data_IF_486928701497
#
_entry.id   IF_486928701497
#
_cell.length_a   1.000
_cell.length_b   1.000
_cell.length_c   1.000
_cell.angle_alpha   90.00
_cell.angle_beta   90.00
_cell.angle_gamma   90.00
#
_symmetry.space_group_name_H-M   'P 1'
#
loop_
_entity.id
_entity.type
_entity.pdbx_description
1 polymer ?
#
# COMPACT_ATOMS: atom_id res chain seq x y z
N UNK A 1 -3.53 18.15 37.28
CA UNK A 1 -3.75 18.13 36.57
C UNK A 1 -2.50 18.22 35.42
N UNK A 2 -2.54 17.22 34.53
CA UNK A 2 -1.65 16.16 33.26
C UNK A 2 -1.97 15.23 32.19
N UNK A 3 -2.97 16.15 31.61
CA UNK A 3 -3.62 15.44 30.56
C UNK A 3 -3.63 16.07 29.81
N UNK A 4 -2.56 17.34 29.35
CA UNK A 4 -2.73 17.93 27.88
C UNK A 4 -1.75 18.11 27.36
N UNK A 5 -1.00 16.85 26.70
CA UNK A 5 -0.02 16.77 25.85
C UNK A 5 0.60 15.68 24.82
N UNK A 6 -0.61 14.19 24.85
CA UNK A 6 0.02 14.03 24.38
C UNK A 6 -1.22 13.67 22.99
N UNK A 7 0.05 13.20 21.83
CA UNK A 7 -0.56 13.57 20.44
C UNK A 7 -2.18 12.18 20.56
N UNK A 8 -2.78 12.22 19.59
CA UNK A 8 -3.41 10.92 19.18
C UNK A 8 -3.06 9.97 17.63
N UNK A 9 -3.28 8.75 17.81
CA UNK A 9 -2.69 7.55 17.06
C UNK A 9 -3.87 7.11 17.05
N UNK A 10 -4.77 6.69 15.97
CA UNK A 10 -5.72 6.11 15.29
C UNK A 10 -5.24 5.63 14.41
N UNK A 11 -5.40 3.78 14.81
CA UNK A 11 -5.25 2.64 13.63
C UNK A 11 -6.24 2.80 11.96
N UNK A 12 -6.38 3.01 11.47
CA UNK A 12 -7.10 2.71 10.09
C UNK A 12 -6.84 1.42 9.44
N UNK A 13 -8.04 0.60 9.04
CA UNK A 13 -8.48 -0.39 7.90
C UNK A 13 -9.23 0.01 7.03
N UNK A 14 -8.94 -0.23 5.62
CA UNK A 14 -10.04 -0.43 4.60
C UNK A 14 -9.50 -0.78 3.42
N UNK A 15 -9.88 -0.92 2.45
CA UNK A 15 -9.84 -1.01 1.20
C UNK A 15 -9.29 -0.28 0.15
N UNK A 16 -8.15 -0.58 -0.75
CA UNK A 16 -7.93 0.60 -1.26
C UNK A 16 -7.35 -0.30 -2.63
N UNK A 17 -7.53 0.37 -3.80
CA UNK A 17 -6.77 0.65 -4.96
C UNK A 17 -4.83 1.17 -4.64
N UNK A 18 -3.86 0.51 -4.89
CA UNK A 18 -2.64 0.98 -4.91
C UNK A 18 -1.78 0.85 -6.24
N UNK A 19 -1.65 1.89 -6.52
CA UNK A 19 -0.63 2.05 -7.90
C UNK A 19 1.06 1.89 -7.38
N UNK A 20 1.88 0.43 -7.40
CA UNK A 20 2.99 0.88 -7.47
C UNK A 20 3.64 2.05 -8.36
N UNK A 21 4.63 2.29 -7.78
CA UNK A 21 5.53 3.85 -8.31
C UNK A 21 6.56 3.08 -8.37
N UNK A 22 7.60 2.58 -7.72
CA UNK A 22 8.90 1.60 -7.82
C UNK A 22 8.61 0.21 -8.16
N UNK A 23 8.93 -0.50 -8.58
CA UNK A 23 9.01 -2.39 -8.79
C UNK A 23 10.20 -3.05 -7.37
N UNK A 24 9.86 -3.42 -6.91
CA UNK A 24 10.39 -4.05 -5.88
C UNK A 24 10.76 -5.77 -6.27
N UNK A 25 12.17 -5.74 -6.28
CA UNK A 25 12.48 -7.21 -6.47
C UNK A 25 12.23 -8.53 -5.06
N UNK A 26 12.27 -7.66 -4.11
CA UNK A 26 12.62 -8.42 -2.79
C UNK A 26 10.77 -8.08 -2.05
N UNK A 27 9.80 -8.88 -2.06
CA UNK A 27 8.79 -8.69 -1.32
C UNK A 27 9.19 -8.00 0.28
N UNK A 28 10.16 -8.35 0.91
CA UNK A 28 10.19 -7.98 2.46
C UNK A 28 10.40 -6.35 2.27
N UNK A 29 10.82 -5.83 0.89
CA UNK A 29 11.30 -4.23 1.35
C UNK A 29 10.26 -3.21 1.55
N UNK A 30 10.50 -2.03 1.85
CA UNK A 30 9.29 -0.84 1.86
C UNK A 30 9.44 -0.65 0.06
N UNK A 31 8.17 -0.54 0.17
CA UNK A 31 7.48 -0.67 -1.45
C UNK A 31 6.25 1.50 -1.57
N UNK A 32 6.63 1.57 -2.24
CA UNK A 32 6.24 3.17 -2.30
C UNK A 32 4.73 2.89 -3.38
N UNK A 33 3.68 3.33 -2.86
CA UNK A 33 2.68 3.15 -3.13
C UNK A 33 1.95 4.46 -3.42
N UNK A 34 1.10 4.56 -4.57
CA UNK A 34 -0.40 5.78 -4.92
C UNK A 34 -1.27 5.20 -4.53
N UNK A 35 -2.21 5.65 -3.05
CA UNK A 35 -3.42 5.18 -2.79
C UNK A 35 -4.27 5.90 -3.63
N UNK A 36 -5.20 4.99 -4.12
CA UNK A 36 -6.38 6.11 -5.04
C UNK A 36 -7.46 6.98 -4.20
N UNK A 37 -7.75 5.64 -3.27
CA UNK A 37 -8.87 6.51 -2.30
C UNK A 37 -8.15 7.64 -1.28
N UNK A 38 -7.05 7.81 -1.06
CA UNK A 38 -6.67 9.26 -0.06
C UNK A 38 -5.82 10.01 -1.31
N UNK A 39 -6.07 9.83 -2.06
CA UNK A 39 -4.81 10.49 -3.54
C UNK A 39 -3.71 11.17 -2.93
N UNK A 40 -2.84 9.73 -2.14
CA UNK A 40 -1.64 10.34 -1.34
C UNK A 40 -0.67 9.15 -2.23
N UNK A 41 0.91 9.66 -1.88
CA UNK A 41 1.73 9.00 -2.03
C UNK A 41 2.06 8.02 -0.57
N UNK A 42 1.94 6.90 0.16
CA UNK A 42 2.52 6.58 1.15
C UNK A 42 3.36 5.25 0.49
N UNK A 43 4.63 4.94 1.83
CA UNK A 43 5.20 3.87 1.73
C UNK A 43 5.29 2.69 2.89
N UNK A 44 4.94 1.58 2.65
CA UNK A 44 4.52 0.68 3.84
C UNK A 44 5.46 -0.10 3.13
N UNK A 45 4.82 -1.86 3.83
CA UNK A 45 5.38 -3.09 3.51
C UNK A 45 4.25 -4.24 3.59
N UNK A 46 4.60 -4.84 2.48
CA UNK A 46 3.24 -5.74 2.37
C UNK A 46 3.44 -6.88 3.84
N UNK A 47 2.67 -7.56 4.21
CA UNK A 47 2.71 -8.13 5.36
C UNK A 47 1.65 -9.27 5.00
N UNK A 48 1.19 -9.50 3.62
CA UNK A 48 0.39 -10.68 3.36
C UNK A 48 1.03 -11.73 2.95
N UNK A 49 1.39 -12.78 4.05
CA UNK A 49 2.20 -13.79 3.79
C UNK A 49 2.33 -14.92 2.77
N UNK A 50 1.30 -15.29 2.67
CA UNK A 50 0.79 -16.14 1.49
C UNK A 50 1.31 -15.94 -0.20
N UNK A 51 1.09 -14.37 0.19
CA UNK A 51 1.31 -13.69 -1.13
C UNK A 51 3.03 -13.38 -1.44
N UNK A 52 3.26 -12.78 -0.52
CA UNK A 52 4.80 -12.78 -0.48
C UNK A 52 5.58 -13.80 -0.92
N UNK A 53 5.00 -14.87 -0.18
CA UNK A 53 6.21 -16.19 -0.58
C UNK A 53 5.27 -16.61 -1.96
N UNK A 54 4.51 -16.44 -2.44
CA UNK A 54 4.29 -16.77 -3.75
C UNK A 54 4.98 -16.16 -5.13
N UNK A 55 5.10 -14.44 -4.11
CA UNK A 55 5.87 -13.71 -5.14
C UNK A 55 7.37 -13.93 -4.87
N UNK A 56 7.89 -14.03 -3.70
CA UNK A 56 9.31 -14.82 -3.74
C UNK A 56 9.92 -15.98 -4.54
N UNK A 57 8.82 -16.94 -4.61
CA UNK A 57 8.99 -18.15 -5.46
C UNK A 57 8.73 -18.18 -7.31
N UNK A 58 8.64 -16.72 -7.24
CA UNK A 58 8.68 -16.20 -8.81
C UNK A 58 6.91 -16.90 -9.14
N UNK A 59 6.18 -17.48 -8.41
CA UNK A 59 5.14 -17.93 -8.98
C UNK A 59 3.99 -16.95 -9.04
N UNK A 60 4.40 -15.17 -8.77
CA UNK A 60 3.88 -13.98 -9.25
C UNK A 60 4.51 -13.32 -9.68
N UNK A 61 4.61 -12.89 -11.68
CA UNK A 61 5.65 -12.05 -11.96
C UNK A 61 5.69 -10.69 -11.26
N UNK A 62 6.82 -9.83 -11.32
CA UNK A 62 7.40 -8.81 -10.33
C UNK A 62 5.94 -8.03 -10.94
N UNK A 63 6.18 -6.81 -10.10
CA UNK A 63 4.97 -5.79 -9.97
C UNK A 63 5.71 -4.43 -10.54
N UNK A 64 5.17 -3.84 -11.39
CA UNK A 64 5.83 -2.68 -12.12
C UNK A 64 5.03 -1.70 -12.11
N UNK A 65 5.08 -0.61 -12.46
CA UNK A 65 4.99 0.78 -11.86
C UNK A 65 3.48 1.52 -12.76
N UNK A 66 2.78 0.15 -13.27
CA UNK A 66 1.55 0.26 -13.80
C UNK A 66 0.45 -0.33 -13.70
N UNK A 67 1.02 -1.82 -12.25
CA UNK A 67 0.25 -2.42 -12.03
C UNK A 67 -0.65 -1.72 -11.08
N UNK A 68 -2.05 -2.43 -10.55
CA UNK A 68 -2.18 -1.73 -9.83
C UNK A 68 -3.26 -3.14 -8.86
N UNK A 69 -2.79 -2.31 -7.58
CA UNK A 69 -2.99 -3.96 -6.61
C UNK A 69 -4.26 -3.41 -5.50
N UNK A 70 -5.04 -4.31 -6.03
CA UNK A 70 -6.23 -4.37 -4.63
C UNK A 70 -6.11 -5.07 -3.57
N UNK A 71 -6.41 -4.50 -2.70
CA UNK A 71 -5.36 -4.65 -1.79
C UNK A 71 -6.47 -4.15 -0.06
N UNK A 72 -6.13 -4.95 0.71
CA UNK A 72 -6.52 -4.67 2.35
C UNK A 72 -5.35 -3.61 3.06
N UNK A 73 -5.49 -2.42 3.35
CA UNK A 73 -4.53 -1.85 4.54
C UNK A 73 -4.48 -1.49 5.44
N UNK A 74 -3.58 -1.72 6.62
CA UNK A 74 -3.95 -0.66 7.45
C UNK A 74 -2.86 0.53 7.51
N UNK A 75 -2.97 1.65 8.54
CA UNK A 75 -2.55 2.43 8.26
C UNK A 75 -2.64 3.41 9.57
N UNK A 76 -1.50 4.05 10.36
CA UNK A 76 -2.17 5.15 11.52
C UNK A 76 -2.32 6.36 11.26
N UNK A 77 -3.14 7.09 11.58
CA UNK A 77 -3.49 8.92 11.82
C UNK A 77 -2.48 9.23 13.16
N UNK A 78 -1.09 9.29 13.01
CA UNK A 78 -1.28 10.23 14.31
C UNK A 78 -1.31 11.56 14.13
N UNK A 79 -2.18 12.18 14.96
CA UNK A 79 -2.14 13.56 14.98
C UNK A 79 -1.39 14.14 16.29
N UNK A 80 -0.73 15.51 15.92
CA UNK A 80 -0.04 16.21 16.97
C UNK A 80 -0.81 16.95 17.96
N UNK A 81 0.33 17.15 19.21
CA UNK A 81 -0.96 18.58 20.21
C UNK A 81 -1.18 19.42 19.12
N UNK A 82 -2.22 20.44 19.79
CA UNK A 82 -2.12 21.51 19.13
C UNK A 82 -1.26 22.43 18.68
N UNK A 83 -0.98 22.93 17.84
CA UNK A 83 0.09 24.11 17.51
C UNK A 83 1.58 22.81 17.08
N UNK A 84 1.74 21.83 17.33
CA UNK A 84 2.58 21.19 16.68
C UNK A 84 2.72 20.58 15.20
N UNK A 85 1.92 20.84 15.01
CA UNK A 85 1.69 20.25 12.90
C UNK A 85 0.15 19.88 12.80
N UNK A 86 0.58 18.77 11.45
CA UNK A 86 -0.25 18.27 10.85
C UNK A 86 -0.66 17.06 10.86
N UNK A 87 -1.81 16.26 10.97
CA UNK A 87 -1.77 15.37 10.74
C UNK A 87 -1.13 14.14 10.01
N UNK A 88 -0.57 13.55 10.28
CA UNK A 88 0.84 12.18 9.51
C UNK A 88 -0.16 11.16 9.35
N UNK A 89 -0.11 9.88 8.23
CA UNK A 89 -0.24 8.73 8.17
C UNK A 89 1.06 8.39 8.11
N UNK A 90 0.89 7.09 8.33
CA UNK A 90 2.41 6.63 9.12
C UNK A 90 1.80 4.67 9.42
N UNK A 91 3.37 3.94 9.34
CA UNK A 91 3.11 2.32 9.51
C UNK A 91 1.94 1.81 8.50
N UNK A 92 1.91 1.98 7.28
CA UNK A 92 0.98 1.73 6.38
C UNK A 92 1.79 0.23 6.09
N UNK A 93 0.04 -0.97 5.74
CA UNK A 93 0.78 -2.09 6.26
C UNK A 93 -0.29 -2.65 4.95
N UNK A 94 0.30 -3.48 3.81
CA UNK A 94 -1.13 -4.28 3.26
C UNK A 94 -1.21 -5.67 3.38
N UNK A 95 -2.00 -5.63 4.56
CA UNK A 95 -2.26 -6.70 4.98
C UNK A 95 -3.06 -8.07 4.12
N UNK A 96 -3.70 -8.01 2.88
CA UNK A 96 -4.49 -9.04 2.08
C UNK A 96 -4.15 -8.00 0.96
N UNK A 97 -3.91 -8.99 -0.32
CA UNK A 97 -4.03 -8.14 -1.52
C UNK A 97 -4.64 -9.79 -2.06
N UNK A 98 -6.15 -8.96 -2.52
CA UNK A 98 -7.07 -9.78 -3.58
C UNK A 98 -7.29 -10.03 -4.66
N UNK A 99 -5.93 -8.72 -5.18
CA UNK A 99 -6.55 -8.69 -6.69
C UNK A 99 -5.32 -8.26 -7.41
N UNK A 100 -4.50 -8.32 -8.39
CA UNK A 100 -3.70 -7.40 -9.16
C UNK A 100 -3.73 -7.07 -10.65
N UNK A 101 -4.36 -6.19 -11.01
CA UNK A 101 -4.82 -5.66 -12.21
C UNK A 101 -3.47 -4.87 -13.25
N UNK A 102 -2.84 -6.22 -13.98
CA UNK A 102 -1.31 -6.15 -15.14
C UNK A 102 -2.27 -5.03 -15.83
N UNK A 103 -1.53 -3.98 -15.97
CA UNK A 103 -2.04 -3.45 -17.17
C UNK A 103 -0.63 -3.80 -18.09
N UNK A 104 -0.47 -4.95 -19.08
CA UNK A 104 -0.18 -5.38 -19.76
C UNK A 104 -1.06 -4.93 -21.30
N UNK A 105 -0.70 -4.55 -22.04
CA UNK A 105 -1.64 -3.76 -23.27
C UNK A 105 -1.55 -5.07 -23.72
N UNK A 106 -2.74 -5.79 -23.69
CA UNK A 106 -3.83 -6.36 -24.48
C UNK A 106 -3.75 -5.07 -26.17
N UNK A 107 -3.03 -5.77 -26.65
CA UNK A 107 -2.74 -5.86 -28.14
C UNK A 107 -4.26 -7.04 -28.24
N UNK A 108 -5.26 -6.48 -28.11
CA UNK A 108 -6.08 -7.74 -29.36
C UNK A 108 -5.45 -8.23 -30.33
N UNK A 109 -4.85 -9.19 -30.44
CA UNK A 109 -4.86 -9.94 -31.72
C UNK A 109 -6.85 -10.27 -31.95
N UNK A 110 -7.00 -9.66 -32.79
CA UNK A 110 -8.66 -9.58 -33.54
C UNK A 110 -7.90 -11.17 -34.23
N UNK A 111 -8.28 -11.79 -33.85
CA UNK A 111 -8.19 -13.22 -35.01
C UNK A 111 -9.37 -13.36 -35.96
N UNK A 112 -9.01 -12.52 -36.69
CA UNK A 112 -9.92 -12.37 -38.23
C UNK A 112 -9.90 -14.42 -38.96
#
# INVERSE_FOLDING_TARGET
PREMFLGSTESIELNDKLYVTVSVNEGNSVWSFRSISLDKRLSGRITHKEWLERYQDGLIPAIGPKDIIDAKITFDIYTPPKGKGQPQIRNLKVINISNIQRNNGLQYELDT
#
